data_IF_365642206559
#
_entry.id   IF_365642206559
#
_cell.length_a   1.000
_cell.length_b   1.000
_cell.length_c   1.000
_cell.angle_alpha   90.00
_cell.angle_beta   90.00
_cell.angle_gamma   90.00
#
_symmetry.space_group_name_H-M   'P 1'
#
loop_
_entity.id
_entity.type
_entity.pdbx_description
1 polymer ?
#
# COMPACT_ATOMS: atom_id res chain seq x y z
N UNK A 1 14.47 3.16 0.98
CA UNK A 1 14.89 3.01 -0.14
C UNK A 1 13.54 4.24 -0.55
N UNK A 2 14.17 5.23 -1.34
CA UNK A 2 12.83 6.29 -1.92
C UNK A 2 12.18 6.05 -3.08
N UNK A 3 12.57 5.19 -3.77
CA UNK A 3 12.34 4.59 -5.11
C UNK A 3 10.93 3.64 -5.28
N UNK A 4 10.30 3.22 -4.09
CA UNK A 4 9.36 2.51 -3.81
C UNK A 4 8.07 3.44 -3.14
N UNK A 5 8.16 4.38 -2.73
CA UNK A 5 7.36 5.75 -2.19
C UNK A 5 6.73 6.39 -3.53
N UNK A 6 7.18 6.44 -4.19
CA UNK A 6 6.85 7.22 -5.74
C UNK A 6 5.79 5.84 -6.60
N UNK A 7 5.85 4.80 -6.71
CA UNK A 7 4.96 3.82 -6.52
C UNK A 7 3.57 3.52 -5.98
N UNK A 8 4.50 3.80 -4.57
CA UNK A 8 3.26 3.34 -3.74
C UNK A 8 2.19 4.67 -3.49
N UNK A 9 2.66 5.92 -3.78
CA UNK A 9 2.00 6.73 -4.06
C UNK A 9 1.00 7.49 -5.10
N UNK A 10 1.77 6.95 -6.38
CA UNK A 10 0.71 6.64 -7.38
C UNK A 10 -0.18 5.63 -7.35
N UNK A 11 -0.15 4.72 -6.45
CA UNK A 11 -0.88 3.39 -6.56
C UNK A 11 -2.14 3.85 -5.01
N UNK A 12 -1.83 4.82 -4.29
CA UNK A 12 -2.77 5.52 -3.46
C UNK A 12 -3.54 6.33 -4.19
N UNK A 13 -3.14 6.85 -5.02
CA UNK A 13 -4.06 8.10 -6.26
C UNK A 13 -5.06 7.26 -6.79
N UNK A 14 -5.18 5.72 -6.54
CA UNK A 14 -6.06 5.52 -7.49
C UNK A 14 -5.65 4.59 -9.08
N UNK A 15 -4.32 4.91 -9.32
CA UNK A 15 -3.60 4.25 -10.67
C UNK A 15 -4.11 3.07 -10.98
N UNK A 16 -4.08 2.54 -12.12
CA UNK A 16 -4.19 1.10 -12.45
C UNK A 16 -2.83 0.68 -12.34
N UNK A 17 -3.00 -0.75 -12.15
CA UNK A 17 -1.70 -1.44 -12.07
C UNK A 17 -0.35 -1.54 -13.27
N UNK A 18 -1.45 -1.87 -14.43
CA UNK A 18 -0.64 -1.31 -15.65
C UNK A 18 -0.27 -0.11 -15.75
N UNK A 19 -0.73 1.16 -15.94
CA UNK A 19 -0.14 2.68 -15.84
C UNK A 19 1.29 2.46 -14.89
N UNK A 20 0.86 2.13 -13.64
CA UNK A 20 1.71 1.96 -12.53
C UNK A 20 3.27 1.32 -12.72
N UNK A 21 2.82 -0.27 -13.70
CA UNK A 21 4.08 -0.56 -13.92
C UNK A 21 4.86 0.20 -15.42
N UNK A 22 4.18 0.84 -16.16
CA UNK A 22 4.90 1.51 -17.54
C UNK A 22 5.49 2.77 -16.72
N UNK A 23 5.13 3.48 -15.43
CA UNK A 23 6.33 4.11 -14.86
C UNK A 23 7.29 3.97 -13.91
N UNK A 24 7.00 2.77 -13.56
CA UNK A 24 7.61 2.31 -12.47
C UNK A 24 9.06 1.93 -13.25
N UNK A 25 10.42 1.82 -12.85
CA UNK A 25 11.46 1.31 -13.03
C UNK A 25 11.62 -0.45 -11.95
N UNK A 26 10.40 -0.86 -10.88
CA UNK A 26 10.57 -2.49 -10.40
C UNK A 26 9.49 -2.92 -11.26
N UNK A 27 10.54 -4.46 -10.64
CA UNK A 27 9.14 -5.39 -11.35
C UNK A 27 8.04 -5.43 -10.74
N UNK A 28 6.85 -5.84 -11.42
CA UNK A 28 5.37 -6.19 -11.03
C UNK A 28 5.62 -6.86 -9.68
N UNK A 29 6.00 -7.65 -9.42
CA UNK A 29 6.00 -8.62 -8.25
C UNK A 29 6.79 -8.16 -6.98
N UNK A 30 7.25 -7.15 -7.38
CA UNK A 30 8.55 -5.88 -6.34
C UNK A 30 7.24 -5.14 -5.84
N UNK A 31 7.05 -4.65 -7.20
CA UNK A 31 5.76 -3.23 -6.38
C UNK A 31 4.58 -3.78 -5.98
N UNK A 32 3.78 -5.41 -6.19
CA UNK A 32 2.79 -5.64 -5.26
C UNK A 32 3.58 -6.22 -3.95
N UNK A 33 4.40 -6.83 -3.76
CA UNK A 33 5.28 -6.85 -2.51
C UNK A 33 5.53 -5.83 -2.26
N UNK A 34 5.84 -4.77 -2.14
CA UNK A 34 6.70 -3.90 -1.41
C UNK A 34 4.68 -3.18 -0.57
N UNK A 35 4.05 -2.84 -1.76
CA UNK A 35 2.39 -2.41 -1.43
C UNK A 35 2.18 -3.55 -0.14
N UNK A 36 1.96 -4.62 -0.14
CA UNK A 36 1.74 -5.45 0.86
C UNK A 36 2.62 -5.66 2.17
N UNK A 37 3.41 -5.53 1.89
CA UNK A 37 4.75 -4.71 3.17
C UNK A 37 4.17 -3.93 3.89
N UNK A 38 3.97 -3.07 3.50
CA UNK A 38 3.27 -1.45 3.68
C UNK A 38 2.05 -1.46 4.19
N UNK A 39 0.89 -2.38 3.65
CA UNK A 39 -0.07 -2.83 4.61
C UNK A 39 -0.24 -3.55 5.79
N UNK A 40 1.35 -4.39 5.82
CA UNK A 40 1.38 -5.19 6.58
C UNK A 40 1.69 -4.62 8.09
N UNK A 41 2.72 -3.50 7.24
CA UNK A 41 3.42 -2.29 8.76
C UNK A 41 2.41 -2.16 9.33
N UNK A 42 0.95 -0.96 8.53
CA UNK A 42 0.06 -0.68 8.70
C UNK A 42 -1.01 -1.28 10.15
N UNK A 43 -0.76 -2.27 9.55
CA UNK A 43 -2.11 -3.41 10.11
C UNK A 43 -0.96 -3.74 11.51
N UNK A 44 0.22 -4.06 11.62
CA UNK A 44 1.07 -4.04 12.99
C UNK A 44 0.91 -2.83 13.80
N UNK A 45 0.76 -1.48 13.28
CA UNK A 45 0.44 -0.12 14.03
C UNK A 45 -0.94 -0.10 14.71
N UNK A 46 -1.62 -0.51 13.86
CA UNK A 46 -2.85 -0.51 14.22
C UNK A 46 -3.00 -1.15 15.85
N UNK A 47 -2.00 -2.43 16.19
CA UNK A 47 -2.19 -3.48 17.35
C UNK A 47 -1.16 -2.56 18.65
N UNK A 48 -0.89 -1.61 18.06
CA UNK A 48 -0.15 -0.28 19.29
C UNK A 48 -0.82 0.98 19.66
N UNK A 49 -2.05 1.16 18.63
CA UNK A 49 -2.50 2.08 18.84
C UNK A 49 -3.69 2.16 19.88
N UNK A 50 -4.26 3.21 20.20
CA UNK A 50 -5.09 3.23 21.22
C UNK A 50 -6.54 2.88 20.36
N UNK A 51 -7.70 2.61 20.69
CA UNK A 51 -8.43 2.54 20.10
C UNK A 51 -9.20 4.06 19.68
N UNK A 52 -8.64 5.14 20.25
CA UNK A 52 -9.54 6.30 20.77
C UNK A 52 -8.19 6.86 19.92
N UNK A 53 -7.61 6.60 19.45
CA UNK A 53 -6.32 7.43 18.62
C UNK A 53 -6.96 7.56 17.62
N UNK A 54 -6.93 9.53 16.97
CA UNK A 54 -7.28 9.62 15.73
C UNK A 54 -6.78 8.92 14.66
N UNK A 55 -5.31 8.13 14.58
CA UNK A 55 -4.21 8.31 13.86
C UNK A 55 -4.88 6.71 13.38
N UNK A 56 -6.13 5.78 14.07
CA UNK A 56 -6.38 4.91 13.50
C UNK A 56 -7.45 4.69 12.50
N UNK A 57 -8.35 5.34 12.31
CA UNK A 57 -9.27 5.62 11.39
C UNK A 57 -8.32 5.91 9.71
N UNK A 58 -7.56 7.35 9.76
CA UNK A 58 -6.87 7.57 9.11
C UNK A 58 -5.42 6.38 8.51
N UNK A 59 -5.41 5.39 9.32
CA UNK A 59 -4.42 4.05 9.27
C UNK A 59 -5.45 3.20 8.70
N UNK A 60 -6.59 3.20 9.13
CA UNK A 60 -7.71 1.95 8.29
C UNK A 60 -8.02 2.31 7.38
N UNK A 61 -8.35 3.73 6.88
CA UNK A 61 -8.43 4.30 5.59
C UNK A 61 -6.90 3.98 4.43
N UNK A 62 -5.88 4.36 4.60
CA UNK A 62 -4.91 3.98 3.87
C UNK A 62 -4.38 2.54 3.75
N UNK A 63 -5.04 1.93 4.56
CA UNK A 63 -4.82 0.33 4.12
C UNK A 63 -6.27 -0.15 3.03
N UNK A 64 -7.01 0.34 3.47
CA UNK A 64 -8.13 0.11 2.09
C UNK A 64 -7.64 0.75 1.12
N UNK A 65 -7.16 1.76 0.58
CA UNK A 65 -6.85 2.76 -0.64
C UNK A 65 -5.82 1.82 -0.73
N UNK A 66 -4.52 1.57 -0.34
CA UNK A 66 -3.96 0.69 -0.94
C UNK A 66 -4.15 -1.36 -0.93
N UNK A 67 -4.81 -1.73 -0.01
CA UNK A 67 -5.59 -2.91 -0.25
C UNK A 67 -6.07 -3.53 -1.37
N UNK A 68 -5.87 -3.24 -2.34
CA UNK A 68 -7.09 -3.59 -3.64
C UNK A 68 -6.80 -4.39 -4.96
N UNK A 69 -7.49 -4.55 -5.93
CA UNK A 69 -6.97 -5.15 -6.89
C UNK A 69 -6.30 -6.42 -6.53
N UNK A 70 -4.93 -6.44 -7.87
CA UNK A 70 -4.11 -7.20 -7.62
C UNK A 70 -2.65 -7.80 -6.37
N UNK A 71 -3.30 -6.58 -5.57
CA UNK A 71 -2.88 -6.44 -4.16
C UNK A 71 -3.34 -7.47 -3.48
N UNK A 72 -4.87 -7.96 -3.94
CA UNK A 72 -5.65 -8.81 -2.81
C UNK A 72 -5.46 -9.98 -3.43
N UNK A 73 -5.25 -10.50 -4.33
CA UNK A 73 -5.35 -11.75 -4.83
C UNK A 73 -4.15 -12.56 -4.56
N UNK A 74 -4.39 -13.77 -4.01
CA UNK A 74 -3.18 -14.16 -4.01
C UNK A 74 -2.81 -15.11 -4.94
N UNK A 75 -2.13 -14.86 -5.73
CA UNK A 75 -1.63 -15.70 -6.62
C UNK A 75 0.09 -16.67 -6.57
#
# INVERSE_FOLDING_TARGET
NFRSAGSIYLWSQGLDFGDLCELSSLDEGDIIRNIRQTVEMMREMLKYLKPEDPLVEKVKEGIEILYRDLVVVRI
#
